data_IF_432394479205
#
_entry.id   IF_432394479205
#
_cell.length_a   1.000
_cell.length_b   1.000
_cell.length_c   1.000
_cell.angle_alpha   90.00
_cell.angle_beta   90.00
_cell.angle_gamma   90.00
#
_symmetry.space_group_name_H-M   'P 1'
#
loop_
_entity.id
_entity.type
_entity.pdbx_description
1 polymer ?
#
# COMPACT_ATOMS: atom_id res chain seq x y z
N UNK A 1 2.45 -0.19 1.78
CA UNK A 1 1.65 -0.16 0.53
C UNK A 1 0.63 -0.71 0.15
N UNK A 2 0.06 -1.74 0.44
CA UNK A 2 -1.51 -2.40 -0.11
C UNK A 2 -2.82 -1.54 0.58
N UNK A 3 -2.28 -0.87 1.73
CA UNK A 3 -3.27 -0.73 2.60
C UNK A 3 -3.28 1.27 2.52
N UNK A 4 -2.25 1.43 1.96
CA UNK A 4 -1.68 2.92 1.67
C UNK A 4 -2.28 3.20 -0.04
N UNK A 5 -2.11 1.88 -0.80
CA UNK A 5 -2.44 2.18 -2.70
C UNK A 5 -3.99 1.91 -3.08
N UNK A 6 -4.43 1.16 -1.48
CA UNK A 6 -5.97 0.20 -1.97
C UNK A 6 -5.61 -0.54 -2.69
N UNK A 7 -5.22 -1.58 -2.36
CA UNK A 7 -5.07 -3.20 -3.30
C UNK A 7 -6.07 -3.68 -2.84
N UNK A 8 -7.35 -3.96 -3.33
CA UNK A 8 -8.59 -5.01 -2.97
C UNK A 8 -8.11 -6.63 -3.61
N UNK A 9 -7.28 -6.79 -4.36
CA UNK A 9 -6.61 -8.46 -4.39
C UNK A 9 -5.97 -9.33 -3.60
N UNK A 10 -5.16 -8.05 -2.83
CA UNK A 10 -4.18 -8.83 -1.81
C UNK A 10 -4.63 -8.87 -0.55
N UNK A 11 -5.31 -10.58 -0.26
CA UNK A 11 -6.31 -10.46 0.26
C UNK A 11 -5.62 -12.52 1.26
N UNK A 12 -6.11 -12.75 2.20
CA UNK A 12 -5.76 -14.10 2.74
C UNK A 12 -5.76 -15.54 1.76
N UNK A 13 -6.34 -15.33 0.91
CA UNK A 13 -6.59 -15.90 -0.28
C UNK A 13 -5.39 -15.77 -1.41
N UNK A 14 -5.67 -14.76 -1.61
CA UNK A 14 -4.56 -14.13 -2.82
C UNK A 14 -3.13 -13.13 -1.80
N UNK A 15 -2.41 -14.00 -1.46
CA UNK A 15 -1.17 -12.80 -1.15
C UNK A 15 -0.31 -12.15 -2.27
N UNK A 16 -0.44 -12.39 -3.86
CA UNK A 16 0.16 -11.70 -4.44
C UNK A 16 1.92 -11.69 -4.54
N UNK A 17 2.18 -12.48 -3.84
CA UNK A 17 3.73 -12.54 -3.56
C UNK A 17 4.46 -13.66 -3.82
N UNK A 18 5.14 -13.73 -5.05
CA UNK A 18 6.50 -14.57 -5.16
C UNK A 18 7.68 -14.58 -4.29
N UNK A 19 8.60 -16.02 -3.74
CA UNK A 19 9.31 -15.91 -2.55
C UNK A 19 10.73 -16.42 -3.91
N UNK A 20 11.81 -15.42 -3.43
CA UNK A 20 12.58 -15.58 -4.16
C UNK A 20 13.42 -16.79 -2.96
N UNK A 21 13.84 -17.98 -3.46
CA UNK A 21 15.14 -18.62 -2.30
C UNK A 21 15.88 -18.02 -2.23
N UNK A 22 16.99 -17.86 -3.47
CA UNK A 22 18.44 -17.43 -3.29
C UNK A 22 18.39 -16.10 -2.56
N UNK A 23 17.89 -15.61 -2.50
CA UNK A 23 17.68 -13.91 -1.84
C UNK A 23 17.11 -13.86 -0.32
N UNK A 24 16.41 -15.02 -0.23
CA UNK A 24 15.36 -15.22 0.55
C UNK A 24 14.39 -13.58 0.90
N UNK A 25 13.67 -13.49 -0.76
CA UNK A 25 12.91 -12.59 -0.57
C UNK A 25 11.81 -12.59 -0.80
N UNK A 26 10.92 -11.61 -0.49
CA UNK A 26 9.57 -11.78 -1.31
C UNK A 26 9.29 -10.61 -1.90
N UNK A 27 8.78 -10.87 -3.46
CA UNK A 27 8.74 -9.90 -4.39
C UNK A 27 7.14 -9.62 -4.56
N UNK A 28 6.73 -8.50 -4.51
CA UNK A 28 5.12 -8.08 -4.67
C UNK A 28 4.99 -8.31 -6.00
N UNK A 29 3.96 -8.71 -6.38
CA UNK A 29 3.73 -9.24 -8.10
C UNK A 29 2.25 -8.70 -8.15
N UNK A 30 1.80 -8.41 -9.57
CA UNK A 30 0.41 -8.56 -9.68
C UNK A 30 -0.69 -7.45 -9.14
N UNK A 31 -0.62 -6.27 -9.43
CA UNK A 31 -0.26 -4.94 -9.07
C UNK A 31 -1.87 -3.77 -9.75
N UNK A 32 -2.51 -4.88 -10.79
CA UNK A 32 -3.50 -4.49 -11.64
C UNK A 32 -4.69 -3.80 -10.59
N UNK A 33 -4.80 -4.63 -9.57
CA UNK A 33 -5.97 -3.89 -8.53
C UNK A 33 -5.68 -2.81 -7.22
N UNK A 34 -4.61 -2.25 -7.51
CA UNK A 34 -4.07 -0.96 -6.90
C UNK A 34 -5.05 0.23 -7.00
N UNK A 35 -5.40 0.94 -6.41
CA UNK A 35 -6.19 2.40 -6.58
C UNK A 35 -8.03 1.49 -6.17
N UNK A 36 -8.00 0.52 -5.90
CA UNK A 36 -9.60 0.14 -6.27
C UNK A 36 -10.05 -0.67 -7.30
N UNK A 37 -8.77 -1.37 -8.03
CA UNK A 37 -9.12 -2.33 -8.74
C UNK A 37 -10.09 -2.01 -10.42
N UNK A 38 -10.31 -2.84 -11.07
CA UNK A 38 -11.19 -2.49 -12.22
C UNK A 38 -12.24 -1.94 -11.78
N UNK A 39 -13.18 -1.89 -11.04
CA UNK A 39 -14.55 -1.46 -10.42
C UNK A 39 -14.38 0.40 -9.96
N UNK A 40 -13.21 0.56 -9.48
CA UNK A 40 -12.52 2.20 -9.50
C UNK A 40 -11.19 2.76 -10.18
N UNK A 41 -11.18 1.70 -11.69
CA UNK A 41 -10.14 2.33 -12.27
C UNK A 41 -10.35 3.79 -12.88
N UNK A 42 -11.49 4.38 -12.74
CA UNK A 42 -11.60 5.84 -13.02
C UNK A 42 -12.18 6.87 -11.82
N UNK A 43 -12.45 6.06 -11.03
CA UNK A 43 -12.97 6.73 -9.92
C UNK A 43 -12.47 6.42 -7.80
N UNK A 44 -10.88 6.09 -8.28
CA UNK A 44 -10.62 6.64 -6.71
C UNK A 44 -10.40 7.84 -6.35
N UNK A 45 -11.28 8.17 -5.11
CA UNK A 45 -11.51 9.15 -4.52
C UNK A 45 -9.92 10.00 -3.70
N UNK A 46 -9.32 10.90 -3.98
CA UNK A 46 -8.37 11.32 -2.61
C UNK A 46 -9.00 10.73 -2.01
N UNK A 47 -9.87 12.03 -1.81
CA UNK A 47 -10.57 11.92 -0.17
C UNK A 47 -11.28 11.07 0.31
N UNK A 48 -11.18 9.58 -0.31
CA UNK A 48 -11.84 8.31 0.08
C UNK A 48 -11.30 8.02 1.70
N UNK A 49 -12.01 7.57 2.30
CA UNK A 49 -11.10 6.96 3.37
C UNK A 49 -10.42 5.91 3.09
N UNK A 50 -9.71 5.58 3.97
CA UNK A 50 -8.47 4.37 3.85
C UNK A 50 -9.01 3.13 3.71
N UNK A 51 -9.08 2.01 3.14
CA UNK A 51 -9.96 0.56 3.57
C UNK A 51 -8.97 -0.24 3.93
N UNK A 52 -8.99 -0.45 4.91
CA UNK A 52 -8.54 -2.03 5.99
C UNK A 52 -9.02 -2.85 5.82
N UNK A 53 -10.57 -3.04 5.50
CA UNK A 53 -11.06 -4.64 5.37
C UNK A 53 -10.80 -5.29 4.18
N UNK A 54 -11.35 -6.77 4.56
CA UNK A 54 -10.48 -7.78 3.63
C UNK A 54 -8.92 -7.64 2.52
N UNK A 55 -7.99 -7.19 3.91
CA UNK A 55 -6.79 -7.06 3.09
C UNK A 55 -6.13 -8.08 4.15
N UNK A 56 -4.36 -8.05 4.00
CA UNK A 56 -3.72 -8.86 4.54
C UNK A 56 -3.47 -8.58 5.98
N UNK A 57 -4.10 -7.24 6.56
CA UNK A 57 -4.22 -7.18 8.09
C UNK A 57 -4.76 -8.55 8.98
N UNK A 58 -5.94 -9.07 8.16
CA UNK A 58 -6.48 -10.33 8.88
C UNK A 58 -5.84 -11.45 8.52
N UNK A 59 -5.14 -11.80 7.77
CA UNK A 59 -4.76 -12.48 7.05
C UNK A 59 -3.31 -13.40 8.26
N UNK A 60 -3.49 -15.12 7.95
CA UNK A 60 -2.64 -15.93 8.69
C UNK A 60 -1.33 -15.45 8.46
N UNK A 61 -0.60 -15.20 6.94
CA UNK A 61 0.89 -14.64 7.00
C UNK A 61 1.22 -13.69 7.73
N UNK A 62 0.12 -12.50 7.69
CA UNK A 62 0.88 -11.24 8.34
C UNK A 62 0.70 -11.77 9.80
N UNK A 63 -0.18 -12.96 10.32
CA UNK A 63 -0.06 -12.83 12.05
C UNK A 63 1.12 -13.69 12.55
N UNK A 64 1.52 -14.83 11.34
CA UNK A 64 2.92 -15.38 11.64
C UNK A 64 3.95 -14.59 11.68
N UNK A 65 4.06 -13.47 10.66
CA UNK A 65 5.12 -12.72 10.16
C UNK A 65 5.17 -11.85 11.52
N UNK A 66 3.96 -10.99 12.06
CA UNK A 66 4.66 -10.41 13.30
C UNK A 66 4.95 -10.76 14.55
N UNK A 67 4.63 -12.42 14.83
CA UNK A 67 5.28 -12.83 15.92
C UNK A 67 6.76 -12.63 15.88
N UNK A 68 7.03 -12.51 15.19
CA UNK A 68 8.32 -12.81 15.04
C UNK A 68 9.50 -10.83 15.07
N UNK A 69 8.22 -10.01 14.65
CA UNK A 69 8.39 -8.35 15.00
C UNK A 69 7.68 -7.84 16.07
N UNK A 70 9.17 -7.34 17.00
CA UNK A 70 8.63 -6.52 17.97
C UNK A 70 7.94 -5.33 17.63
N UNK A 71 6.66 -4.42 18.49
CA UNK A 71 6.49 -3.54 18.57
C UNK A 71 6.82 -2.14 18.29
N UNK A 72 8.23 -2.79 18.88
CA UNK A 72 9.08 -1.13 18.34
C UNK A 72 9.39 -0.91 16.78
N UNK A 73 9.66 -2.59 16.57
CA UNK A 73 9.90 -2.56 15.49
C UNK A 73 9.06 -2.12 14.09
N UNK A 74 8.12 -2.71 14.45
CA UNK A 74 6.41 -2.31 14.10
C UNK A 74 6.05 -0.83 13.80
N UNK A 75 6.17 0.15 14.46
CA UNK A 75 6.16 1.67 14.69
C UNK A 75 7.34 1.77 14.26
N UNK A 76 8.49 1.63 14.35
CA UNK A 76 9.82 2.40 13.47
C UNK A 76 9.57 2.07 11.93
N UNK A 77 9.03 1.05 11.70
CA UNK A 77 8.60 0.43 9.94
C UNK A 77 7.52 1.60 9.64
N UNK A 78 6.25 1.71 10.07
CA UNK A 78 5.20 2.75 9.70
C UNK A 78 5.69 3.85 9.70
N UNK A 79 6.34 4.70 10.81
CA UNK A 79 6.35 6.05 10.87
C UNK A 79 7.66 6.41 9.38
N UNK A 80 8.86 5.20 9.43
CA UNK A 80 9.70 5.25 8.26
C UNK A 80 9.14 5.42 6.57
N UNK A 81 8.19 5.10 6.66
CA UNK A 81 7.11 4.14 5.75
C UNK A 81 6.29 5.54 5.34
N UNK A 82 6.15 6.57 6.07
CA UNK A 82 5.06 7.73 6.10
C UNK A 82 5.74 8.66 5.46
N UNK A 83 6.90 8.70 6.60
CA UNK A 83 8.19 9.53 6.31
C UNK A 83 8.19 9.80 4.63
N UNK A 84 8.61 8.42 4.14
CA UNK A 84 9.06 7.84 2.62
C UNK A 84 8.13 8.79 1.54
N UNK A 85 6.65 8.39 2.54
CA UNK A 85 5.52 8.80 1.18
C UNK A 85 5.70 10.66 1.21
N UNK A 86 6.04 10.95 2.48
CA UNK A 86 5.84 12.74 2.25
C UNK A 86 7.13 13.07 1.77
N UNK A 87 8.19 12.33 1.64
CA UNK A 87 9.82 13.29 0.94
C UNK A 87 10.08 12.68 -0.54
N UNK A 88 9.77 11.52 -0.78
CA UNK A 88 10.25 10.82 -2.02
C UNK A 88 9.18 10.79 -3.09
N UNK A 89 7.64 10.63 -2.74
CA UNK A 89 6.55 9.46 -3.25
C UNK A 89 6.14 10.48 -4.50
N UNK A 90 6.27 11.60 -4.63
CA UNK A 90 6.10 12.49 -5.79
C UNK A 90 6.82 12.42 -6.53
N UNK A 91 8.07 12.94 -6.22
CA UNK A 91 9.16 12.59 -7.42
C UNK A 91 9.62 11.67 -7.99
N UNK A 92 9.41 9.83 -7.21
CA UNK A 92 9.01 8.73 -7.97
C UNK A 92 8.19 8.67 -9.05
N UNK A 93 6.78 8.97 -8.66
CA UNK A 93 5.82 8.98 -9.42
C UNK A 93 5.88 9.77 -11.01
N UNK A 94 6.29 11.16 -10.50
CA UNK A 94 6.51 11.79 -11.53
C UNK A 94 7.41 10.93 -12.89
N UNK A 95 8.88 10.82 -11.97
CA UNK A 95 9.61 10.20 -12.45
C UNK A 95 9.36 8.40 -13.48
N UNK A 96 8.41 7.83 -13.17
CA UNK A 96 7.64 6.64 -13.36
C UNK A 96 6.92 7.17 -14.88
N UNK A 97 6.18 8.71 -14.75
CA UNK A 97 5.19 8.55 -15.32
C UNK A 97 6.14 9.30 -16.59
N UNK A 98 7.58 9.93 -16.56
CA UNK A 98 8.07 10.32 -17.93
C UNK A 98 8.69 9.01 -18.48
N UNK A 99 8.77 7.83 -18.13
CA UNK A 99 9.55 6.86 -18.56
C UNK A 99 8.63 5.95 -19.33
N UNK A 100 7.18 6.34 -19.41
CA UNK A 100 5.76 5.35 -19.98
C UNK A 100 6.22 5.78 -21.43
N UNK A 101 5.58 5.03 -22.10
CA UNK A 101 5.74 4.92 -23.61
C UNK A 101 4.76 5.71 -23.80
N UNK A 102 4.50 6.81 -24.87
CA UNK A 102 3.62 7.52 -25.68
C UNK A 102 2.67 6.46 -26.06
N UNK A 103 2.79 5.54 -27.10
CA UNK A 103 1.87 4.67 -27.07
C UNK A 103 0.99 3.93 -25.94
N UNK A 104 0.86 4.03 -24.93
CA UNK A 104 0.08 3.37 -23.86
C UNK A 104 -0.89 4.12 -24.15
N UNK A 105 -1.07 5.26 -24.73
CA UNK A 105 -1.96 6.84 -24.89
C UNK A 105 -2.33 6.42 -23.36
N UNK A 106 -2.11 7.13 -22.11
CA UNK A 106 -2.34 6.95 -20.72
C UNK A 106 -2.92 8.82 -20.79
N UNK A 107 -4.13 8.74 -20.11
CA UNK A 107 -5.24 9.29 -20.03
C UNK A 107 -4.10 10.75 -19.16
N UNK A 108 -4.18 11.73 -20.21
CA UNK A 108 -3.79 13.18 -19.31
C UNK A 108 -4.08 13.70 -17.96
N UNK A 109 -4.88 13.09 -17.39
CA UNK A 109 -5.34 13.90 -16.20
C UNK A 109 -4.88 12.27 -14.53
N UNK A 110 -4.46 11.16 -15.61
CA UNK A 110 -3.97 9.92 -14.36
C UNK A 110 -3.00 10.34 -13.80
N UNK A 111 -2.24 11.22 -13.83
CA UNK A 111 -0.74 11.35 -12.93
C UNK A 111 -0.92 12.07 -11.94
N UNK A 112 -2.22 13.16 -11.95
CA UNK A 112 -2.33 14.15 -11.14
C UNK A 112 -3.80 13.51 -10.33
N UNK A 113 -4.22 12.36 -10.80
CA UNK A 113 -4.79 11.71 -10.02
C UNK A 113 -4.65 10.75 -8.91
N UNK A 114 -3.42 10.25 -9.62
CA UNK A 114 -2.43 9.17 -9.03
C UNK A 114 -2.07 9.69 -7.54
N UNK A 115 -1.24 11.33 -8.02
CA UNK A 115 -0.59 12.49 -6.93
C UNK A 115 -1.56 12.67 -6.08
N UNK A 116 -2.78 13.05 -6.51
CA UNK A 116 -3.56 13.43 -5.10
C UNK A 116 -4.34 12.16 -4.48
N UNK A 117 -4.30 11.17 -4.75
CA UNK A 117 -4.52 10.12 -3.71
C UNK A 117 -3.46 9.45 -3.25
N UNK A 118 -2.33 9.28 -3.70
CA UNK A 118 -1.12 8.86 -2.96
C UNK A 118 -0.16 9.82 -2.17
N UNK A 119 -0.75 10.94 -2.18
CA UNK A 119 -0.13 12.15 -0.93
C UNK A 119 -1.13 13.07 -0.28
N UNK A 120 -2.07 12.49 -0.02
CA UNK A 120 -3.34 13.39 0.71
C UNK A 120 -2.84 13.03 1.73
N UNK A 121 -2.36 14.08 2.68
CA UNK A 121 -2.21 14.29 4.07
C UNK A 121 -3.23 13.55 4.82
N UNK A 122 -4.48 14.25 4.71
CA UNK A 122 -5.43 14.12 5.46
C UNK A 122 -5.36 12.36 5.57
N UNK A 123 -5.58 11.55 4.30
CA UNK A 123 -5.52 10.39 4.31
C UNK A 123 -4.28 9.48 4.59
N UNK A 124 -3.44 9.85 4.49
CA UNK A 124 -1.95 9.74 4.77
C UNK A 124 -2.20 9.51 6.40
N UNK A 125 -2.13 10.06 6.81
CA UNK A 125 -2.15 10.85 8.72
C UNK A 125 -3.40 9.87 9.22
N UNK A 126 -4.69 9.60 8.95
CA UNK A 126 -5.83 9.05 9.06
C UNK A 126 -5.21 7.56 9.18
N UNK A 127 -4.50 6.37 7.64
CA UNK A 127 -4.15 5.42 7.94
C UNK A 127 -2.77 5.31 8.38
N UNK A 128 -2.20 5.85 8.76
CA UNK A 128 -1.21 5.39 9.97
C UNK A 128 -1.47 5.17 11.13
N UNK A 129 -2.56 6.31 11.65
CA UNK A 129 -3.19 5.58 13.22
C UNK A 129 -4.02 4.88 13.07
N UNK A 130 -4.90 4.44 11.94
CA UNK A 130 -5.70 3.16 12.19
C UNK A 130 -4.59 1.71 11.42
N UNK A 131 -3.51 1.67 10.87
CA UNK A 131 -2.98 0.87 10.66
C UNK A 131 -2.10 0.61 12.42
N UNK A 132 -1.48 1.51 13.04
CA UNK A 132 -0.70 1.41 14.15
C UNK A 132 -1.36 0.80 15.23
N UNK A 133 -2.69 0.90 15.55
CA UNK A 133 -4.13 0.64 16.21
C UNK A 133 -4.12 -0.60 15.84
N UNK A 134 -4.19 -0.67 14.97
CA UNK A 134 -4.77 -2.67 13.93
C UNK A 134 -3.69 -3.59 14.22
N UNK A 135 -2.28 -3.04 14.58
CA UNK A 135 -1.03 -3.57 14.25
C UNK A 135 -0.96 -4.35 15.75
N UNK A 136 -1.06 -3.10 17.22
CA UNK A 136 -0.91 -3.27 17.90
C UNK A 136 -1.78 -4.27 18.69
N UNK A 137 -2.73 -3.94 18.08
CA UNK A 137 -3.98 -4.89 18.79
C UNK A 137 -4.03 -6.28 17.91
N UNK A 138 -3.61 -6.56 17.02
CA UNK A 138 -3.10 -7.80 16.34
C UNK A 138 -2.09 -8.70 17.60
N UNK A 139 -0.81 -7.57 17.52
CA UNK A 139 -0.04 -7.87 17.92
C UNK A 139 -0.19 -8.52 19.66
N UNK A 140 -0.89 -7.56 20.44
CA UNK A 140 -1.48 -8.43 21.46
C UNK A 140 -1.94 -9.59 21.87
N UNK A 141 -2.55 -10.03 21.01
CA UNK A 141 -3.23 -11.52 20.90
C UNK A 141 -2.19 -12.77 19.80
N UNK A 142 -0.82 -12.58 19.93
CA UNK A 142 -0.14 -13.29 19.32
C UNK A 142 1.01 -13.47 20.26
#
# INVERSE_FOLDING_TARGET
MDCHLNNVDRNSENYNLLFQTEQQRFYAIDHAALFGGPALKSRFVPKGEPSLGQKLLGSYLLRNTLKYITLENIQKTLESYFAQCNSILGTEIDKVFSMLPESWEISENLKERVLAYSLDETRLNLLELLLSNNLYEIKKKI
#
